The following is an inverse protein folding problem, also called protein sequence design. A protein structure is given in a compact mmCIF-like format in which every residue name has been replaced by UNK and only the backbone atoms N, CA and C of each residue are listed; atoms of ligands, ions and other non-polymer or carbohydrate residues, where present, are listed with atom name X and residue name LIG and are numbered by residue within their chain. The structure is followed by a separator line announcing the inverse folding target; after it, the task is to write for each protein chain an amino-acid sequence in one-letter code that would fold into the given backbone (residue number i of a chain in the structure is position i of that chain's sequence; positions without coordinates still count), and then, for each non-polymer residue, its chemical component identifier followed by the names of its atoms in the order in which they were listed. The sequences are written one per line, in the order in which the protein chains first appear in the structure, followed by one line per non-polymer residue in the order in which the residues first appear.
data_IF_238079636645
#
_entry.id   IF_238079636645
#
_cell.length_a   1.000
_cell.length_b   1.000
_cell.length_c   1.000
_cell.angle_alpha   90.00
_cell.angle_beta   90.00
_cell.angle_gamma   90.00
#
_symmetry.space_group_name_H-M   'P 1'
#
loop_
_entity.id
_entity.type
_entity.pdbx_description
1 polymer ?
#
# COMPACT_ATOMS: atom_id res chain seq x y z
N UNK A 1 34.79 -7.82 4.61
CA UNK A 1 34.49 -6.40 3.99
C UNK A 1 34.15 -5.24 4.95
N UNK A 2 34.79 -4.09 5.34
CA UNK A 2 34.26 -3.56 6.17
C UNK A 2 32.86 -2.40 6.07
N UNK A 3 32.18 -2.83 6.50
CA UNK A 3 30.83 -2.08 6.19
C UNK A 3 30.90 -0.15 7.08
N UNK A 4 30.15 0.13 5.95
CA UNK A 4 30.18 1.80 6.11
C UNK A 4 29.69 2.38 7.46
N UNK A 5 28.48 1.04 8.05
CA UNK A 5 27.73 1.13 9.31
C UNK A 5 28.20 1.45 10.49
N UNK A 6 30.09 1.34 10.19
CA UNK A 6 30.40 1.48 11.50
C UNK A 6 31.39 2.43 11.65
N UNK A 7 31.50 3.29 10.84
CA UNK A 7 32.39 4.17 10.17
C UNK A 7 32.22 5.45 11.42
N UNK A 8 31.59 5.96 12.60
CA UNK A 8 31.76 6.24 13.47
C UNK A 8 32.51 6.14 14.30
N UNK A 9 32.51 4.53 14.76
CA UNK A 9 33.45 3.61 15.68
C UNK A 9 34.88 3.82 15.16
N UNK A 10 35.05 3.56 14.07
CA UNK A 10 36.18 3.93 13.39
C UNK A 10 36.64 4.97 13.20
N UNK A 11 35.96 6.07 13.12
CA UNK A 11 36.39 8.10 13.53
C UNK A 11 37.06 7.49 14.75
N UNK A 12 36.59 7.50 15.60
CA UNK A 12 36.44 7.12 17.15
C UNK A 12 38.44 6.78 17.48
N UNK A 13 38.23 5.28 16.94
CA UNK A 13 39.18 4.50 16.95
C UNK A 13 40.66 5.56 16.52
N UNK A 14 40.12 5.52 14.98
CA UNK A 14 41.30 6.59 14.66
C UNK A 14 42.04 8.03 15.36
N UNK A 15 41.09 8.16 15.84
CA UNK A 15 41.33 9.87 16.68
C UNK A 15 42.24 9.13 18.12
N UNK A 16 41.91 8.68 19.13
CA UNK A 16 42.34 7.76 19.99
C UNK A 16 43.91 6.83 19.75
N UNK A 17 43.93 6.35 18.19
CA UNK A 17 45.19 5.87 17.48
C UNK A 17 46.19 7.22 17.39
N UNK A 18 45.50 7.87 16.77
CA UNK A 18 46.50 9.11 16.67
C UNK A 18 46.97 9.70 17.83
N UNK A 19 45.80 10.05 18.61
CA UNK A 19 46.53 10.81 19.92
C UNK A 19 47.77 10.45 20.23
N UNK A 20 47.26 9.10 20.91
CA UNK A 20 48.77 8.38 21.44
C UNK A 20 50.14 8.56 20.63
N UNK A 21 49.93 9.01 19.53
CA UNK A 21 51.03 9.42 18.63
C UNK A 21 51.39 11.28 18.73
N UNK A 22 50.84 11.56 19.73
CA UNK A 22 51.00 13.39 19.65
C UNK A 22 50.44 13.74 18.63
N UNK A 23 49.46 13.22 17.99
CA UNK A 23 48.59 14.07 16.76
C UNK A 23 47.22 14.06 17.06
N UNK A 24 47.08 15.51 17.06
CA UNK A 24 45.33 15.68 17.83
C UNK A 24 44.65 16.23 16.85
N UNK A 25 43.65 15.28 16.52
CA UNK A 25 42.66 15.32 15.37
C UNK A 25 40.89 15.64 16.56
N UNK A 26 40.80 17.10 15.76
CA UNK A 26 39.10 16.90 16.37
C UNK A 26 38.18 15.79 15.73
N UNK A 27 37.23 15.81 16.46
CA UNK A 27 36.15 14.52 16.04
C UNK A 27 35.68 14.64 14.59
N UNK A 28 35.37 16.08 14.11
CA UNK A 28 35.13 16.38 12.74
C UNK A 28 36.29 15.79 11.45
N UNK A 29 37.64 16.12 11.75
CA UNK A 29 38.47 15.99 11.09
C UNK A 29 38.56 14.46 11.17
N UNK A 30 38.36 13.75 12.59
CA UNK A 30 38.45 12.13 11.93
C UNK A 30 37.46 11.72 11.34
N UNK A 31 36.32 12.38 11.53
CA UNK A 31 34.74 11.70 10.62
C UNK A 31 34.91 11.45 8.88
N UNK A 32 35.90 12.91 8.61
CA UNK A 32 36.01 13.46 7.37
C UNK A 32 37.11 12.55 6.71
N UNK A 33 37.90 12.32 7.64
CA UNK A 33 38.81 11.16 6.97
C UNK A 33 38.45 10.11 7.02
N UNK A 34 37.83 9.45 7.91
CA UNK A 34 36.71 8.16 7.57
C UNK A 34 36.08 8.32 6.59
N UNK A 35 35.42 9.32 6.10
CA UNK A 35 34.70 9.37 4.82
C UNK A 35 35.20 9.17 3.94
N UNK A 36 36.51 10.12 3.50
CA UNK A 36 37.25 9.47 2.43
C UNK A 36 37.70 8.25 1.98
N UNK A 37 38.06 7.56 3.40
CA UNK A 37 38.86 6.14 3.45
C UNK A 37 37.47 5.53 3.03
N UNK A 38 36.28 5.32 3.38
CA UNK A 38 35.21 4.32 2.82
C UNK A 38 34.84 5.07 1.27
N UNK A 39 35.39 5.79 0.90
CA UNK A 39 35.22 5.65 -0.67
C UNK A 39 34.18 7.32 -1.22
N UNK A 40 33.20 8.29 0.50
CA UNK A 40 33.01 8.86 0.17
C UNK A 40 33.82 10.37 -0.19
N UNK A 41 32.74 11.87 -0.41
CA UNK A 41 33.09 12.72 -0.54
C UNK A 41 33.68 13.49 0.41
N UNK A 42 32.75 13.32 2.09
CA UNK A 42 32.85 13.94 3.34
C UNK A 42 31.73 13.02 4.20
N UNK A 43 31.87 13.46 5.44
CA UNK A 43 31.33 12.72 6.49
C UNK A 43 29.49 12.99 6.38
N UNK A 44 28.81 14.35 5.83
CA UNK A 44 27.58 14.61 5.70
C UNK A 44 26.84 13.41 4.90
N UNK A 45 27.59 13.02 3.82
CA UNK A 45 27.30 12.55 2.58
C UNK A 45 26.98 10.65 3.24
N UNK A 46 28.42 10.21 3.95
CA UNK A 46 28.15 8.98 4.62
C UNK A 46 27.30 9.07 5.50
N UNK A 47 27.07 10.02 6.48
CA UNK A 47 26.02 10.15 7.89
C UNK A 47 24.58 9.97 6.90
N UNK A 48 24.35 10.61 6.05
CA UNK A 48 22.73 10.36 5.62
C UNK A 48 23.01 9.23 4.75
N UNK A 49 23.64 8.45 4.34
CA UNK A 49 23.69 6.92 3.71
C UNK A 49 23.76 5.85 5.36
N UNK A 50 24.36 6.20 6.17
CA UNK A 50 24.39 5.69 7.55
C UNK A 50 22.75 5.65 8.24
N UNK A 51 22.20 6.52 8.13
CA UNK A 51 20.44 6.92 8.46
C UNK A 51 20.04 6.24 7.83
N UNK A 52 20.35 6.30 6.43
CA UNK A 52 19.22 5.44 5.49
C UNK A 52 19.13 3.87 5.71
N UNK A 53 20.32 3.38 5.81
CA UNK A 53 20.45 1.66 5.95
C UNK A 53 20.38 1.15 7.52
N UNK A 54 20.12 1.53 8.92
CA UNK A 54 19.88 1.45 9.88
C UNK A 54 18.14 0.68 9.55
N UNK A 55 18.04 -0.76 9.82
CA UNK A 55 16.59 -1.22 10.46
C UNK A 55 16.30 -0.71 11.73
N UNK A 56 15.65 -0.19 11.69
CA UNK A 56 14.57 0.76 13.05
C UNK A 56 14.34 -0.24 13.94
N UNK A 57 15.24 -1.07 14.87
CA UNK A 57 14.84 -2.26 16.05
C UNK A 57 14.39 -1.05 17.44
N UNK A 58 13.51 -0.65 17.49
CA UNK A 58 12.25 -0.89 18.79
C UNK A 58 12.27 0.86 19.85
N UNK A 59 11.18 0.88 19.84
CA UNK A 59 10.67 1.47 20.87
C UNK A 59 11.13 3.23 20.96
N UNK A 60 9.76 3.99 21.50
CA UNK A 60 9.99 5.19 22.16
C UNK A 60 10.91 6.05 21.49
N UNK A 61 9.93 6.93 20.63
CA UNK A 61 10.00 8.52 20.69
C UNK A 61 9.23 8.94 19.26
N UNK A 62 8.65 9.37 19.20
CA UNK A 62 7.30 10.30 18.49
C UNK A 62 7.69 11.02 17.28
N UNK A 63 7.63 10.76 16.21
CA UNK A 63 7.55 11.79 14.86
C UNK A 63 5.63 12.22 15.05
N UNK A 64 5.70 12.69 16.36
CA UNK A 64 4.01 13.49 16.22
C UNK A 64 4.11 14.21 15.28
N UNK A 65 3.55 13.85 13.99
CA UNK A 65 2.51 14.03 13.44
C UNK A 65 1.29 13.78 13.97
N UNK A 66 1.23 13.64 15.34
CA UNK A 66 -0.07 13.29 15.79
C UNK A 66 -1.09 14.46 15.74
N UNK A 67 -2.01 14.29 14.98
CA UNK A 67 -3.21 15.43 15.25
C UNK A 67 -3.70 14.30 16.46
N UNK A 68 -4.02 14.57 17.57
CA UNK A 68 -4.47 13.54 18.90
C UNK A 68 -6.07 13.32 18.22
N UNK A 69 -6.06 11.74 18.36
CA UNK A 69 -7.01 11.12 18.43
C UNK A 69 -7.91 10.75 17.22
N UNK A 70 -7.84 11.68 16.18
CA UNK A 70 -8.89 11.58 15.09
C UNK A 70 -7.90 9.93 14.17
N UNK A 71 -8.89 9.34 14.06
CA UNK A 71 -8.70 8.26 13.19
C UNK A 71 -8.88 8.49 11.46
N UNK A 72 -8.71 7.74 10.59
CA UNK A 72 -8.96 8.16 9.65
C UNK A 72 -10.15 7.97 9.11
N UNK A 73 -10.89 8.84 8.15
CA UNK A 73 -12.60 8.92 7.62
C UNK A 73 -12.30 7.79 6.84
N UNK A 74 -13.89 6.74 7.80
CA UNK A 74 -14.03 5.22 6.44
C UNK A 74 -15.55 5.32 5.79
N UNK A 75 -15.26 5.22 4.61
CA UNK A 75 -15.93 4.99 3.50
C UNK A 75 -16.61 3.53 2.95
N UNK A 76 -17.63 3.31 3.69
CA UNK A 76 -18.53 1.87 3.50
C UNK A 76 -18.76 1.42 2.18
N UNK A 77 -18.22 0.71 1.59
CA UNK A 77 -18.75 0.29 0.34
C UNK A 77 -20.08 -1.26 -0.05
N UNK A 78 -20.76 -1.24 -0.50
CA UNK A 78 -21.98 -2.69 -1.15
C UNK A 78 -21.07 -3.17 -1.42
N UNK A 79 -20.96 -2.07 -2.88
CA UNK A 79 -20.87 -3.28 -4.57
C UNK A 79 -19.79 -2.89 -4.89
N UNK A 80 -18.44 -2.90 -4.20
CA UNK A 80 -16.73 -2.70 -4.43
C UNK A 80 -16.24 -2.94 -3.49
N UNK A 81 -15.28 -3.90 -3.53
CA UNK A 81 -13.65 -3.98 -2.71
C UNK A 81 -13.01 -3.19 -4.14
N UNK A 82 -12.22 -1.86 -2.61
CA UNK A 82 -11.75 -1.46 -3.88
C UNK A 82 -9.75 -1.82 -3.88
N UNK A 83 -8.62 -1.98 -4.52
CA UNK A 83 -7.22 -2.64 -4.12
C UNK A 83 -6.45 -1.37 -4.19
N UNK A 84 -5.15 -1.67 -3.86
CA UNK A 84 -4.30 -0.87 -3.90
C UNK A 84 -3.56 -0.56 -5.81
N UNK A 85 -3.76 0.76 -5.81
CA UNK A 85 -3.07 1.56 -6.99
C UNK A 85 -5.21 1.91 -7.96
N UNK A 86 -5.60 1.03 -7.33
CA UNK A 86 -7.30 1.02 -8.45
C UNK A 86 -7.47 2.74 -8.07
N UNK A 87 -7.85 3.30 -9.02
CA UNK A 87 -8.68 4.53 -9.16
C UNK A 87 -9.95 3.93 -9.89
N UNK A 88 -11.11 5.08 -8.36
CA UNK A 88 -12.62 4.43 -8.11
C UNK A 88 -12.93 5.49 -8.44
N UNK A 89 -14.66 5.48 -9.40
CA UNK A 89 -15.36 7.08 -8.66
C UNK A 89 -16.66 6.00 -7.59
N UNK A 90 -16.32 6.86 -6.73
CA UNK A 90 -17.47 6.01 -5.74
C UNK A 90 -18.36 7.51 -5.58
N UNK A 91 -19.82 7.10 -4.96
CA UNK A 91 -21.29 7.99 -4.97
C UNK A 91 -21.39 7.67 -3.47
N UNK A 92 -21.55 9.11 -3.34
CA UNK A 92 -21.74 9.24 -1.27
C UNK A 92 -22.76 9.75 -0.94
N UNK A 93 -24.13 9.38 -0.48
CA UNK A 93 -25.40 9.97 -0.84
C UNK A 93 -25.69 9.83 0.96
N UNK A 94 -24.73 9.01 1.64
CA UNK A 94 -25.03 8.79 3.23
C UNK A 94 -24.17 10.00 3.96
N UNK A 95 -25.36 10.79 4.54
CA UNK A 95 -25.20 11.84 5.61
C UNK A 95 -23.43 11.86 6.28
N UNK A 96 -23.69 10.69 7.23
CA UNK A 96 -22.71 10.26 7.76
C UNK A 96 -20.79 10.26 7.07
N UNK A 97 -21.45 9.44 6.06
CA UNK A 97 -20.20 9.12 4.72
C UNK A 97 -19.67 10.93 3.91
N UNK A 98 -20.81 11.37 3.88
CA UNK A 98 -20.47 12.83 3.60
C UNK A 98 -19.81 13.41 4.51
N UNK A 99 -20.12 13.50 5.15
CA UNK A 99 -19.24 14.30 6.40
C UNK A 99 -17.85 13.74 6.42
N UNK A 100 -17.74 12.33 6.35
CA UNK A 100 -16.75 11.57 6.81
C UNK A 100 -15.40 11.94 5.62
N UNK A 101 -16.21 11.93 4.10
CA UNK A 101 -15.46 12.68 2.95
C UNK A 101 -14.71 14.19 3.07
N UNK A 102 -15.97 14.91 3.40
CA UNK A 102 -15.59 16.63 3.47
C UNK A 102 -14.62 16.90 4.96
N UNK A 103 -14.23 16.05 5.85
CA UNK A 103 -13.29 15.63 6.89
C UNK A 103 -12.06 15.03 6.43
N UNK A 104 -11.75 14.15 5.29
CA UNK A 104 -10.83 13.69 5.07
C UNK A 104 -10.57 14.73 3.82
N UNK A 105 -10.95 15.38 2.75
CA UNK A 105 -10.19 16.87 1.95
C UNK A 105 -9.85 17.75 2.87
N UNK A 106 -10.26 18.35 4.18
CA UNK A 106 -10.05 19.00 4.90
C UNK A 106 -8.36 19.31 5.59
N UNK A 107 -8.29 17.56 5.51
CA UNK A 107 -7.30 16.66 6.25
C UNK A 107 -6.56 16.32 5.56
N UNK A 108 -5.72 14.97 5.95
CA UNK A 108 -4.84 14.34 5.11
C UNK A 108 -5.27 14.24 3.39
N UNK A 109 -6.69 14.28 3.24
CA UNK A 109 -7.41 13.90 1.67
C UNK A 109 -7.26 12.47 1.85
N UNK A 110 -6.76 11.14 2.83
CA UNK A 110 -6.84 10.02 2.88
C UNK A 110 -8.38 9.74 3.63
N UNK A 111 -8.98 8.45 2.66
CA UNK A 111 -9.75 8.09 3.32
C UNK A 111 -9.61 6.35 3.36
N UNK A 112 -10.47 5.69 4.35
CA UNK A 112 -10.51 3.90 4.48
C UNK A 112 -11.45 3.49 3.62
N UNK A 113 -11.41 3.18 2.43
CA UNK A 113 -12.39 2.20 1.65
C UNK A 113 -12.40 0.90 1.74
N UNK A 114 -13.46 0.55 2.74
CA UNK A 114 -13.99 -1.08 3.14
C UNK A 114 -15.59 -1.33 2.91
N UNK A 115 -15.21 -2.74 2.33
CA UNK A 115 -16.10 -3.53 1.77
C UNK A 115 -17.31 -3.69 3.17
N UNK A 116 -18.88 -3.45 2.42
CA UNK A 116 -19.85 -3.62 4.15
C UNK A 116 -19.88 -5.73 3.72
N UNK A 117 -19.91 -6.40 4.78
CA UNK A 117 -20.35 -7.89 4.71
C UNK A 117 -21.89 -7.80 4.62
N UNK A 118 -22.71 -6.85 4.87
CA UNK A 118 -23.96 -7.35 4.31
C UNK A 118 -24.44 -5.82 3.52
N UNK A 119 -24.14 -6.16 2.25
CA UNK A 119 -24.56 -4.73 1.36
C UNK A 119 -26.31 -4.36 1.30
N UNK A 120 -26.43 -4.70 2.52
CA UNK A 120 -28.11 -4.60 2.95
C UNK A 120 -28.42 -3.40 3.77
N UNK A 121 -27.15 -3.34 4.57
CA UNK A 121 -27.16 -3.09 5.87
C UNK A 121 -27.08 -1.22 5.28
N UNK A 122 -27.72 -0.28 6.07
CA UNK A 122 -27.86 1.17 5.43
C UNK A 122 -26.77 1.70 6.64
N UNK A 123 -26.27 1.15 7.71
CA UNK A 123 -26.02 2.04 8.50
C UNK A 123 -24.50 0.96 8.90
N UNK A 124 -23.55 0.48 8.25
CA UNK A 124 -22.80 -0.29 9.26
C UNK A 124 -21.95 0.63 9.43
N UNK A 125 -22.03 0.53 11.04
CA UNK A 125 -21.57 1.44 12.06
C UNK A 125 -20.69 0.51 12.83
N UNK A 126 -20.85 -0.80 12.71
CA UNK A 126 -19.93 -1.53 13.63
C UNK A 126 -18.85 -2.83 12.95
N UNK A 127 -18.00 -2.75 13.75
CA UNK A 127 -16.56 -3.67 12.95
C UNK A 127 -17.33 -5.28 12.43
N UNK A 128 -18.51 -5.77 13.02
CA UNK A 128 -19.31 -6.92 12.51
C UNK A 128 -20.06 -6.24 11.15
N UNK A 129 -20.25 -5.09 10.78
CA UNK A 129 -20.66 -4.91 9.42
C UNK A 129 -19.82 -4.91 8.55
N UNK A 130 -18.70 -4.64 8.89
CA UNK A 130 -17.53 -4.22 7.90
C UNK A 130 -16.14 -5.15 7.59
N UNK A 131 -15.92 -5.58 6.48
CA UNK A 131 -14.79 -6.48 6.05
C UNK A 131 -13.80 -5.88 7.37
N UNK A 132 -12.96 -6.85 7.79
CA UNK A 132 -11.73 -6.58 8.49
C UNK A 132 -10.48 -6.08 7.85
N UNK A 133 -10.31 -5.92 6.52
CA UNK A 133 -9.56 -5.49 5.92
C UNK A 133 -10.22 -4.72 4.85
N UNK A 134 -9.50 -3.32 4.45
CA UNK A 134 -9.92 -2.22 3.28
C UNK A 134 -8.65 -1.97 3.05
N UNK A 135 -9.05 -0.73 2.10
CA UNK A 135 -8.00 -0.11 1.52
C UNK A 135 -7.46 1.69 1.68
N UNK A 136 -6.73 2.02 2.49
CA UNK A 136 -6.26 3.26 2.70
C UNK A 136 -6.06 4.12 0.97
N UNK A 137 -6.68 5.27 1.20
CA UNK A 137 -7.14 5.42 -0.54
C UNK A 137 -7.21 7.09 -0.65
N UNK A 138 -6.29 7.87 -1.24
CA UNK A 138 -6.24 9.56 -1.48
C UNK A 138 -7.58 9.91 -2.11
N UNK A 139 -7.79 10.70 -1.36
CA UNK A 139 -9.41 11.49 -2.42
C UNK A 139 -8.61 12.43 -3.34
N UNK A 140 -9.36 12.02 -4.72
CA UNK A 140 -8.06 12.93 -5.53
C UNK A 140 -9.62 13.64 -6.13
N UNK A 141 -10.43 14.19 -6.04
CA UNK A 141 -11.60 14.56 -6.67
C UNK A 141 -12.78 14.44 -5.98
N UNK A 142 -13.60 15.15 -5.84
CA UNK A 142 -14.92 15.77 -5.20
C UNK A 142 -15.45 16.62 -5.86
N UNK A 143 -16.90 16.14 -6.06
CA UNK A 143 -17.96 17.20 -6.91
C UNK A 143 -19.35 16.99 -6.37
N UNK A 144 -19.62 18.02 -5.92
CA UNK A 144 -21.27 17.59 -4.98
C UNK A 144 -22.12 17.97 -6.31
N UNK A 145 -23.17 16.65 -6.72
CA UNK A 145 -24.11 16.84 -7.71
C UNK A 145 -25.29 17.65 -7.41
N UNK A 146 -25.64 17.71 -8.32
CA UNK A 146 -27.26 18.16 -7.70
C UNK A 146 -28.47 18.26 -7.20
N UNK A 147 -28.71 16.88 -7.02
CA UNK A 147 -29.27 16.34 -6.09
C UNK A 147 -28.43 15.85 -4.55
N UNK A 148 -26.94 16.68 -4.61
CA UNK A 148 -26.65 17.12 -2.66
C UNK A 148 -25.75 15.32 -2.77
N UNK A 149 -25.60 14.97 -3.32
CA UNK A 149 -25.00 13.45 -3.45
C UNK A 149 -23.47 13.88 -3.63
N UNK A 150 -21.80 13.36 -2.97
CA UNK A 150 -20.89 13.50 -3.00
C UNK A 150 -20.02 12.42 -4.63
N UNK A 151 -19.45 13.21 -5.67
CA UNK A 151 -19.10 12.55 -6.82
C UNK A 151 -17.74 11.96 -6.57
N UNK A 152 -16.98 11.14 -5.77
CA UNK A 152 -15.37 11.43 -5.16
C UNK A 152 -14.77 10.48 -5.97
N UNK A 153 -13.50 10.80 -6.32
CA UNK A 153 -12.34 10.11 -7.48
C UNK A 153 -11.60 10.25 -6.18
N UNK A 154 -11.21 8.08 -5.87
CA UNK A 154 -9.94 8.16 -5.29
C UNK A 154 -9.29 7.50 -5.77
N UNK A 155 -8.07 7.15 -5.08
CA UNK A 155 -6.94 6.37 -5.64
C UNK A 155 -6.78 5.33 -4.66
N UNK A 156 -6.43 4.17 -4.67
CA UNK A 156 -5.99 2.96 -3.82
C UNK A 156 -4.54 3.37 -3.51
N UNK A 157 -4.02 3.15 -2.11
CA UNK A 157 -2.66 2.87 -1.76
C UNK A 157 -2.33 1.96 -1.29
N UNK A 158 -2.92 1.50 -0.09
CA UNK A 158 -2.08 -0.04 0.72
C UNK A 158 -3.39 -0.73 1.25
N UNK A 159 -3.44 -1.99 1.43
CA UNK A 159 -4.23 -2.63 1.81
C UNK A 159 -3.68 -2.15 3.54
N UNK A 160 -4.61 -2.37 3.99
CA UNK A 160 -5.16 -1.77 5.75
C UNK A 160 -5.98 -2.82 6.39
N UNK A 161 -5.87 -3.11 7.89
CA UNK A 161 -6.34 -3.82 8.50
C UNK A 161 -7.19 -2.73 9.57
N UNK A 162 -8.40 -2.87 9.99
CA UNK A 162 -9.01 -2.33 10.85
C UNK A 162 -8.97 -2.54 12.23
N UNK A 163 -8.27 -1.64 13.24
CA UNK A 163 -7.89 -2.03 14.60
C UNK A 163 -9.07 -1.44 15.62
N UNK A 164 -9.40 -0.20 15.28
CA UNK A 164 -10.68 0.50 16.44
C UNK A 164 -11.15 1.42 15.39
N UNK A 165 -12.60 1.22 15.79
CA UNK A 165 -14.12 2.48 14.89
C UNK A 165 -13.78 3.39 15.82
N UNK A 166 -13.90 4.36 15.44
CA UNK A 166 -14.86 5.56 16.36
C UNK A 166 -15.93 6.10 15.28
N UNK A 167 -17.19 6.71 16.31
CA UNK A 167 -18.10 7.06 15.34
C UNK A 167 -18.13 8.30 16.18
N UNK A 168 -17.73 9.38 15.94
CA UNK A 168 -18.02 10.90 16.47
C UNK A 168 -18.48 11.96 15.69
N UNK A 169 -19.52 12.05 14.96
CA UNK A 169 -20.23 12.71 13.70
C UNK A 169 -20.37 11.95 12.27
N UNK A 170 -19.11 11.66 12.39
CA UNK A 170 -18.83 10.08 11.38
C UNK A 170 -18.03 9.59 11.33
N UNK A 171 -18.37 8.19 10.48
CA UNK A 171 -16.82 6.79 10.80
C UNK A 171 -15.56 7.03 10.45
N UNK A 172 -14.76 6.74 11.58
CA UNK A 172 -13.45 6.64 11.32
C UNK A 172 -13.02 5.48 11.68
N UNK A 173 -11.66 5.01 11.49
CA UNK A 173 -11.13 4.25 12.25
C UNK A 173 -9.30 4.22 12.15
N UNK A 174 -8.97 3.85 13.51
CA UNK A 174 -7.02 3.74 13.54
C UNK A 174 -7.11 2.04 12.55
N UNK A 175 -5.96 2.18 12.01
CA UNK A 175 -6.00 1.38 11.05
C UNK A 175 -4.68 0.70 11.03
N UNK A 176 -3.97 -0.27 10.62
CA UNK A 176 -2.62 -0.63 10.51
C UNK A 176 -2.36 -1.21 8.93
N UNK A 177 -1.16 -0.65 8.33
CA UNK A 177 -0.86 -1.66 6.86
C UNK A 177 -0.56 -2.60 7.29
N UNK A 178 -1.28 -3.46 6.28
CA UNK A 178 -0.76 -5.03 6.09
C UNK A 178 0.27 -4.87 4.61
N UNK A 179 1.44 -5.72 4.68
CA UNK A 179 2.77 -5.41 3.99
C UNK A 179 2.40 -7.19 3.15
N UNK A 180 2.31 -6.63 1.65
CA UNK A 180 2.73 -8.03 0.99
C UNK A 180 3.79 -9.19 1.63
N UNK A 181 3.37 -10.16 1.35
CA UNK A 181 4.65 -11.49 1.60
C UNK A 181 5.14 -12.61 0.21
N UNK A 182 5.97 -12.83 -0.06
CA UNK A 182 6.89 -13.33 -0.78
C UNK A 182 6.74 -12.63 -2.17
N UNK A 183 6.44 -11.31 -2.22
CA UNK A 183 6.33 -10.71 -3.62
C UNK A 183 7.61 -10.62 -4.06
N UNK A 184 8.55 -10.93 -3.58
CA UNK A 184 10.10 -10.93 -4.51
C UNK A 184 10.30 -12.24 -4.12
N UNK A 185 9.72 -13.22 -4.42
CA UNK A 185 9.87 -14.85 -4.60
C UNK A 185 10.35 -14.53 -5.95
N UNK A 186 11.15 -15.85 -6.44
CA UNK A 186 11.45 -16.31 -7.94
C UNK A 186 10.14 -16.92 -7.84
N UNK A 187 9.01 -17.89 -7.11
CA UNK A 187 7.88 -18.52 -7.15
C UNK A 187 6.56 -17.33 -7.94
N UNK A 188 6.55 -16.19 -7.09
CA UNK A 188 5.49 -15.18 -7.46
C UNK A 188 5.95 -14.63 -8.73
N UNK A 189 6.84 -14.40 -9.54
CA UNK A 189 7.94 -14.08 -10.51
C UNK A 189 7.12 -15.39 -11.72
N UNK A 190 7.16 -16.34 -11.16
CA UNK A 190 6.84 -17.29 -12.42
C UNK A 190 5.08 -17.46 -12.11
N UNK A 191 4.39 -17.45 -11.48
CA UNK A 191 3.16 -17.59 -11.35
C UNK A 191 2.61 -16.16 -11.95
N UNK A 192 3.03 -15.10 -12.03
CA UNK A 192 2.70 -13.73 -12.49
C UNK A 192 2.46 -14.11 -13.88
N UNK A 193 3.86 -14.98 -14.95
CA UNK A 193 3.46 -15.51 -16.40
C UNK A 193 2.03 -15.88 -16.25
N UNK A 194 1.86 -17.17 -15.44
CA UNK A 194 0.94 -17.57 -15.21
C UNK A 194 -0.45 -16.97 -15.54
N UNK A 195 -1.11 -16.30 -14.37
CA UNK A 195 -1.67 -15.12 -14.20
C UNK A 195 -2.34 -14.33 -15.38
N UNK A 196 -1.00 -13.78 -16.26
CA UNK A 196 -1.26 -13.05 -17.18
C UNK A 196 -1.69 -14.15 -18.30
N UNK A 197 -1.27 -15.42 -18.66
CA UNK A 197 -2.05 -16.37 -19.56
C UNK A 197 -3.27 -16.73 -19.57
N UNK A 198 -3.76 -17.43 -17.93
CA UNK A 198 -4.93 -17.77 -17.29
C UNK A 198 -5.90 -16.61 -17.85
N UNK A 199 -5.37 -15.12 -17.60
CA UNK A 199 -6.21 -14.19 -17.91
C UNK A 199 -6.75 -13.87 -19.33
N UNK A 200 -5.70 -13.70 -20.34
CA UNK A 200 -5.46 -13.86 -21.76
C UNK A 200 -6.78 -15.02 -22.10
N UNK A 201 -6.79 -15.61 -21.42
CA UNK A 201 -7.98 -17.28 -22.01
C UNK A 201 -9.41 -16.37 -21.45
N UNK A 202 -9.32 -15.87 -20.12
CA UNK A 202 -10.34 -16.07 -19.51
C UNK A 202 -11.24 -14.67 -20.06
N UNK A 203 -10.22 -13.68 -20.87
CA UNK A 203 -10.78 -12.11 -20.96
C UNK A 203 -11.06 -12.36 -22.34
N UNK A 204 -10.58 -13.57 -23.45
CA UNK A 204 -10.60 -13.85 -24.78
C UNK A 204 -9.89 -12.98 -25.50
N UNK A 205 -8.77 -12.56 -24.80
CA UNK A 205 -7.86 -11.31 -25.37
C UNK A 205 -6.61 -12.16 -25.63
N UNK A 206 -6.26 -11.64 -26.89
CA UNK A 206 -4.71 -12.28 -27.11
C UNK A 206 -3.77 -10.87 -26.99
N UNK A 207 -2.79 -11.10 -26.35
CA UNK A 207 -2.13 -10.12 -26.27
C UNK A 207 -0.46 -10.35 -27.00
N UNK A 208 -0.21 -11.57 -27.58
CA UNK A 208 0.56 -11.96 -28.71
C UNK A 208 0.68 -11.46 -29.71
N UNK A 209 -0.37 -10.89 -30.24
CA UNK A 209 -0.61 -10.02 -31.07
C UNK A 209 -0.06 -8.47 -31.19
N UNK A 210 0.30 -8.23 -30.02
CA UNK A 210 0.19 -6.65 -29.70
C UNK A 210 1.98 -6.51 -29.60
N UNK A 211 2.08 -5.34 -29.77
CA UNK A 211 3.18 -5.27 -30.12
C UNK A 211 4.30 -4.95 -28.45
N UNK A 212 5.62 -5.20 -28.36
CA UNK A 212 6.28 -5.07 -27.28
C UNK A 212 5.53 -3.71 -26.48
N UNK A 213 4.84 -3.71 -24.76
CA UNK A 213 4.54 -2.63 -24.62
C UNK A 213 3.43 -2.64 -24.62
N UNK A 214 2.87 -3.07 -25.50
CA UNK A 214 1.01 -2.87 -25.54
C UNK A 214 0.54 -3.09 -24.26
N UNK A 215 0.86 -4.03 -23.12
CA UNK A 215 0.07 -4.43 -21.99
C UNK A 215 -0.38 -3.04 -21.33
N UNK A 216 0.12 -2.00 -21.20
CA UNK A 216 0.04 -1.19 -21.27
C UNK A 216 -1.48 -0.52 -21.37
N UNK A 217 -1.75 -0.88 -22.24
CA UNK A 217 -3.19 -0.55 -23.00
C UNK A 217 -3.98 -1.43 -22.46
N UNK A 218 -3.78 -2.34 -21.48
CA UNK A 218 -4.86 -3.23 -20.45
C UNK A 218 -4.71 -2.98 -19.37
N UNK A 219 -3.77 -1.75 -18.91
CA UNK A 219 -3.72 -1.41 -17.91
C UNK A 219 -2.69 -2.24 -17.13
N UNK A 220 -2.17 -3.62 -17.51
CA UNK A 220 -1.64 -4.76 -16.70
C UNK A 220 -0.18 -4.19 -16.52
N UNK A 221 0.48 -4.24 -15.53
CA UNK A 221 1.83 -4.02 -14.96
C UNK A 221 3.00 -5.02 -15.80
N UNK A 222 3.95 -4.34 -15.84
CA UNK A 222 4.83 -5.95 -16.09
C UNK A 222 5.51 -6.71 -15.32
N UNK A 223 5.80 -7.83 -15.66
CA UNK A 223 5.92 -9.25 -15.08
C UNK A 223 6.57 -9.21 -13.18
N UNK A 224 7.58 -7.88 -13.26
CA UNK A 224 8.11 -7.68 -12.22
C UNK A 224 8.01 -7.07 -10.91
N UNK A 225 6.37 -6.90 -10.65
CA UNK A 225 5.64 -6.45 -9.67
C UNK A 225 4.57 -7.43 -9.32
N UNK A 226 4.77 -9.01 -8.78
CA UNK A 226 3.40 -10.01 -8.18
C UNK A 226 2.34 -9.27 -8.08
N UNK A 227 2.51 -8.41 -6.97
CA UNK A 227 1.67 -7.96 -5.89
C UNK A 227 0.61 -6.81 -6.91
N UNK A 228 1.35 -5.89 -7.08
CA UNK A 228 0.53 -5.41 -8.22
C UNK A 228 -0.09 -5.91 -9.21
N UNK A 229 0.21 -6.81 -9.97
CA UNK A 229 0.05 -7.17 -10.82
C UNK A 229 -1.33 -8.18 -10.05
N UNK A 230 -1.61 -8.73 -9.04
CA UNK A 230 -2.56 -9.30 -8.82
C UNK A 230 -3.58 -8.17 -8.07
N UNK A 231 -3.65 -6.93 -7.79
CA UNK A 231 -3.86 -5.87 -7.77
C UNK A 231 -4.87 -5.63 -8.82
N UNK A 232 -4.14 -5.41 -10.08
CA UNK A 232 -4.67 -4.63 -11.19
C UNK A 232 -5.71 -6.04 -11.94
N UNK A 233 -5.57 -7.11 -11.75
CA UNK A 233 -5.92 -8.08 -12.18
C UNK A 233 -7.23 -8.66 -11.49
N UNK A 234 -6.95 -8.51 -10.39
CA UNK A 234 -8.22 -8.89 -9.22
C UNK A 234 -9.71 -7.85 -9.55
N UNK A 235 -9.97 -7.08 -9.94
CA UNK A 235 -11.33 -6.49 -10.12
C UNK A 235 -11.65 -6.59 -11.53
N UNK A 236 -10.79 -7.24 -12.64
CA UNK A 236 -10.84 -7.08 -13.26
C UNK A 236 -11.96 -8.54 -13.74
N UNK A 237 -12.02 -9.40 -12.54
CA UNK A 237 -12.32 -10.80 -12.73
C UNK A 237 -14.09 -10.05 -12.36
N UNK A 238 -14.56 -10.84 -13.13
CA UNK A 238 -16.52 -11.48 -12.71
C UNK A 238 -16.82 -12.21 -11.74
N UNK A 239 -16.32 -12.21 -10.37
CA UNK A 239 -16.56 -12.81 -9.74
C UNK A 239 -17.46 -11.83 -8.40
N UNK A 240 -17.73 -12.84 -6.98
CA UNK A 240 -19.02 -12.26 -6.65
C UNK A 240 -17.63 -11.34 -5.46
N UNK A 241 -18.06 -10.49 -4.59
CA UNK A 241 -17.49 -9.00 -3.80
C UNK A 241 -16.97 -10.14 -2.45
N UNK A 242 -17.35 -11.28 -1.89
CA UNK A 242 -17.02 -11.99 -0.92
C UNK A 242 -15.24 -12.92 -1.58
N UNK A 243 -15.55 -13.19 -3.03
CA UNK A 243 -14.03 -13.99 -3.56
C UNK A 243 -12.75 -12.67 -3.87
N UNK A 244 -13.53 -11.32 -4.47
CA UNK A 244 -12.59 -10.19 -4.42
C UNK A 244 -12.24 -9.74 -2.83
N UNK A 245 -12.96 -9.96 -2.10
CA UNK A 245 -12.39 -9.55 -0.56
C UNK A 245 -11.56 -10.67 0.18
N UNK A 246 -11.34 -11.74 -0.35
CA UNK A 246 -10.64 -12.89 -0.32
C UNK A 246 -9.26 -12.70 -1.02
N UNK A 247 -9.27 -12.15 -1.77
CA UNK A 247 -8.22 -11.75 -2.62
C UNK A 247 -7.39 -10.14 -2.29
N UNK A 248 -8.20 -8.95 -1.57
CA UNK A 248 -7.68 -8.44 -0.83
C UNK A 248 -7.16 -8.44 0.54
N UNK A 249 -7.77 -9.65 1.34
CA UNK A 249 -7.54 -10.22 2.53
C UNK A 249 -6.54 -10.96 2.50
N UNK A 250 -5.70 -11.74 1.28
CA UNK A 250 -4.74 -12.39 1.57
C UNK A 250 -3.01 -11.84 1.28
N UNK A 251 -2.46 -11.40 2.24
CA UNK A 251 -1.15 -10.92 2.25
C UNK A 251 -0.31 -11.37 1.69
N UNK A 252 0.10 -12.97 1.61
CA UNK A 252 0.91 -13.67 0.58
C UNK A 252 0.61 -13.57 -0.70
N UNK A 253 1.54 -13.42 -1.63
CA UNK A 253 1.42 -12.50 -3.18
C UNK A 253 1.17 -14.08 -3.69
N UNK A 254 2.24 -15.10 -3.18
CA UNK A 254 1.81 -16.28 -3.91
C UNK A 254 0.88 -17.03 -4.07
N UNK A 255 -0.16 -17.28 -3.19
CA UNK A 255 -1.59 -17.42 -2.95
C UNK A 255 -2.34 -16.72 -3.60
N UNK A 256 -2.13 -15.60 -3.29
CA UNK A 256 -3.08 -14.33 -4.05
C UNK A 256 -2.81 -14.80 -5.32
N UNK A 257 -1.65 -14.75 -6.09
CA UNK A 257 -1.78 -15.54 -7.71
C UNK A 257 -2.24 -16.71 -8.18
N UNK A 258 -2.23 -17.79 -7.38
CA UNK A 258 -2.55 -19.05 -7.58
C UNK A 258 -4.04 -18.73 -7.27
N UNK A 259 -4.71 -18.22 -6.60
CA UNK A 259 -5.75 -18.02 -6.38
C UNK A 259 -7.01 -17.62 -7.23
N UNK A 260 -6.37 -16.41 -7.60
CA UNK A 260 -6.66 -15.65 -9.06
C UNK A 260 -6.58 -16.99 -10.64
N UNK A 261 -5.43 -17.57 -10.62
CA UNK A 261 -5.39 -18.95 -11.58
C UNK A 261 -6.62 -19.43 -11.82
N UNK A 262 -7.03 -20.01 -10.48
CA UNK A 262 -8.18 -21.21 -10.03
C UNK A 262 -9.20 -20.65 -10.93
N UNK A 263 -9.36 -19.05 -9.63
CA UNK A 263 -10.68 -18.32 -10.53
C UNK A 263 -11.12 -17.59 -11.78
N UNK A 264 -9.93 -17.77 -12.97
CA UNK A 264 -10.26 -17.75 -14.17
C UNK A 264 -10.61 -18.78 -15.03
N UNK A 265 -9.71 -20.06 -14.05
CA UNK A 265 -10.14 -21.66 -14.79
C UNK A 265 -11.26 -21.92 -14.45
N UNK A 266 -12.20 -21.66 -13.27
CA UNK A 266 -13.36 -21.84 -12.84
C UNK A 266 -14.04 -21.35 -13.86
N UNK A 267 -13.93 -20.66 -14.94
CA UNK A 267 -14.66 -19.58 -15.89
C UNK A 267 -16.09 -18.62 -15.23
N UNK A 268 -16.53 -17.87 -16.19
CA UNK A 268 -17.65 -16.76 -16.02
C UNK A 268 -18.61 -17.38 -15.09
N UNK A 269 -18.97 -17.31 -14.20
CA UNK A 269 -19.91 -17.49 -13.80
C UNK A 269 -21.00 -17.33 -14.62
N UNK A 270 -21.88 -17.90 -15.01
CA UNK A 270 -23.32 -17.65 -15.82
C UNK A 270 -24.01 -16.75 -15.25
N UNK A 271 -24.41 -15.47 -16.42
CA UNK A 271 -24.94 -14.41 -15.98
C UNK A 271 -26.61 -15.66 -15.45
N UNK A 272 -27.51 -15.18 -14.36
CA UNK A 272 -28.54 -15.88 -13.58
C UNK A 272 -29.44 -14.87 -14.78
N UNK A 273 -29.75 -15.31 -15.63
CA UNK A 273 -30.67 -14.61 -16.41
C UNK A 273 -32.17 -13.71 -15.71
#
# INVERSE_FOLDING_TARGET
MRDFRDAKVMAQTLREALHAKSVAFTTSESQELVARILGFRDWNVLAARIKASQPSATLATASRSASAGAGIPIVPMRDLVLFPHMISRIFVAREKTRQAVERAIVSDQRVVVVAQRNGSDDHPSTLRALNPVGVIANVIDCQTQVDGTLKVTVRGLQRTGIVRLTDDGFLAAEVMPMDDERDQSTEAATLSRAVLDAYQTYAKVDFSALPPGSKVRFGLPSIGNPSLLADTVAPLLSITIERQQQLLETSDVVTRLERLIELMSAGRPKAVG
#
